data_IF_414318551483
#
_entry.id   IF_414318551483
#
_cell.length_a   1.000
_cell.length_b   1.000
_cell.length_c   1.000
_cell.angle_alpha   90.00
_cell.angle_beta   90.00
_cell.angle_gamma   90.00
#
_symmetry.space_group_name_H-M   'P 1'
#
loop_
_entity.id
_entity.type
_entity.pdbx_description
1 polymer ?
#
# COMPACT_ATOMS: atom_id res chain seq x y z
N UNK A 1 -7.75 -29.97 -49.92
CA UNK A 1 -8.47 -28.10 -49.79
C UNK A 1 -8.34 -28.13 -48.41
N UNK A 2 -7.33 -27.66 -47.94
CA UNK A 2 -7.22 -27.81 -46.27
C UNK A 2 -6.71 -26.28 -45.59
N UNK A 3 -8.04 -25.91 -45.11
CA UNK A 3 -7.64 -24.67 -44.61
C UNK A 3 -7.26 -24.28 -43.15
N UNK A 4 -5.61 -23.94 -43.40
CA UNK A 4 -4.98 -23.56 -42.07
C UNK A 4 -5.58 -22.42 -41.45
N UNK A 5 -6.47 -22.45 -40.53
CA UNK A 5 -6.99 -21.36 -39.81
C UNK A 5 -5.67 -20.94 -39.10
N UNK A 6 -5.05 -19.74 -39.25
CA UNK A 6 -4.21 -19.15 -38.74
C UNK A 6 -4.98 -17.82 -37.73
N UNK A 7 -4.85 -18.82 -36.29
CA UNK A 7 -5.59 -18.30 -35.19
C UNK A 7 -3.87 -17.22 -34.74
N UNK A 8 -3.75 -15.74 -34.77
CA UNK A 8 -3.85 -14.54 -34.90
C UNK A 8 -3.03 -14.57 -33.12
N UNK A 9 -1.67 -15.02 -32.58
CA UNK A 9 -1.30 -14.97 -31.49
C UNK A 9 -1.20 -13.70 -31.34
N UNK A 10 -2.13 -12.91 -30.59
CA UNK A 10 -2.01 -12.37 -29.47
C UNK A 10 -1.54 -13.08 -28.11
N UNK A 11 -0.15 -12.78 -27.94
CA UNK A 11 0.44 -13.10 -27.05
C UNK A 11 0.67 -12.76 -25.79
N UNK A 12 -0.32 -13.03 -24.99
CA UNK A 12 -1.03 -13.17 -23.58
C UNK A 12 -0.41 -13.73 -23.12
N UNK A 13 1.38 -13.61 -22.48
CA UNK A 13 2.10 -14.14 -21.72
C UNK A 13 1.13 -14.97 -20.74
N UNK A 14 0.95 -15.58 -20.35
CA UNK A 14 0.21 -16.57 -19.37
C UNK A 14 1.28 -15.88 -18.06
N UNK A 15 0.90 -15.43 -16.95
CA UNK A 15 1.98 -15.24 -15.94
C UNK A 15 2.16 -16.71 -14.89
N UNK A 16 2.88 -17.40 -15.02
CA UNK A 16 2.66 -18.96 -14.66
C UNK A 16 3.11 -18.94 -13.48
N UNK A 17 2.43 -19.38 -12.04
CA UNK A 17 3.20 -18.61 -10.51
C UNK A 17 2.76 -20.51 -9.94
N UNK A 18 4.07 -20.49 -8.91
CA UNK A 18 4.14 -21.66 -8.24
C UNK A 18 4.05 -21.26 -6.85
N UNK A 19 4.67 -19.95 -6.62
CA UNK A 19 4.63 -19.57 -5.53
C UNK A 19 3.43 -18.83 -4.97
N UNK A 20 2.58 -19.12 -3.80
CA UNK A 20 1.82 -18.38 -3.13
C UNK A 20 1.89 -17.45 -1.61
N UNK A 21 1.40 -16.47 -1.52
CA UNK A 21 2.00 -15.76 -0.68
C UNK A 21 0.67 -15.43 0.41
N UNK A 22 0.38 -15.49 1.85
CA UNK A 22 -0.73 -14.87 2.66
C UNK A 22 0.21 -14.84 3.91
N UNK A 23 -0.64 -13.57 4.50
CA UNK A 23 -0.57 -12.98 5.49
C UNK A 23 -1.40 -12.87 6.57
N UNK A 24 -0.96 -13.74 7.60
CA UNK A 24 -2.00 -13.83 8.88
C UNK A 24 -1.51 -13.28 10.36
N UNK A 25 -2.54 -12.36 10.65
CA UNK A 25 -2.54 -11.36 11.91
C UNK A 25 -2.70 -12.47 12.72
N UNK A 26 -1.96 -12.10 13.94
CA UNK A 26 -1.99 -12.32 15.17
C UNK A 26 -1.30 -11.14 16.24
N UNK A 27 -1.30 -11.40 17.36
CA UNK A 27 -0.77 -11.22 18.79
C UNK A 27 -0.31 -12.07 19.56
N UNK A 28 0.68 -11.60 20.32
CA UNK A 28 1.70 -12.70 21.14
C UNK A 28 0.72 -13.09 22.67
N UNK A 29 -0.32 -12.92 22.88
CA UNK A 29 -1.36 -13.02 23.68
C UNK A 29 -2.58 -14.20 23.12
N UNK A 30 -2.32 -14.38 21.81
CA UNK A 30 -3.11 -15.70 20.75
C UNK A 30 -4.31 -14.83 20.34
N UNK A 31 -4.53 -13.74 20.07
CA UNK A 31 -6.02 -13.36 19.43
C UNK A 31 -6.03 -12.71 18.11
N UNK A 32 -6.19 -12.74 17.24
CA UNK A 32 -5.96 -12.86 15.71
C UNK A 32 -6.24 -11.01 15.72
N UNK A 33 -6.50 -9.80 16.65
CA UNK A 33 -6.17 -8.54 16.04
C UNK A 33 -5.84 -8.33 17.69
N UNK A 34 -5.47 -7.26 17.42
CA UNK A 34 -5.30 -5.83 18.59
C UNK A 34 -5.07 -4.66 18.49
N UNK A 35 -4.19 -4.02 19.11
CA UNK A 35 -3.72 -2.79 18.69
C UNK A 35 -2.91 -2.61 17.81
N UNK A 36 -2.51 -1.12 17.36
CA UNK A 36 -1.53 -1.52 16.64
C UNK A 36 -0.09 -1.81 17.38
N UNK A 37 0.16 -1.61 18.47
CA UNK A 37 1.30 -1.76 19.03
C UNK A 37 1.82 -2.86 19.08
N UNK A 38 0.28 -4.19 19.21
CA UNK A 38 0.30 -5.56 19.54
C UNK A 38 0.16 -6.59 18.19
N UNK A 39 -0.13 -5.74 16.85
CA UNK A 39 -0.43 -6.38 16.41
C UNK A 39 0.51 -7.22 14.98
N UNK A 40 1.56 -7.71 15.41
CA UNK A 40 2.09 -9.07 14.35
C UNK A 40 1.34 -9.27 13.11
N UNK A 41 2.33 -9.38 12.16
CA UNK A 41 2.09 -10.05 10.67
C UNK A 41 3.11 -11.48 10.50
N UNK A 42 2.39 -12.85 10.12
CA UNK A 42 2.97 -13.62 9.80
C UNK A 42 2.88 -14.17 7.91
N UNK A 43 3.75 -13.97 7.41
CA UNK A 43 3.81 -14.07 5.91
C UNK A 43 4.29 -15.42 6.05
N UNK A 44 3.42 -16.16 5.07
CA UNK A 44 3.31 -17.52 5.07
C UNK A 44 3.95 -17.62 3.06
N UNK A 45 4.94 -18.34 2.98
CA UNK A 45 5.18 -18.87 1.37
C UNK A 45 5.04 -19.98 0.90
N UNK A 46 3.86 -20.60 0.49
CA UNK A 46 3.45 -21.88 -0.12
C UNK A 46 4.31 -22.07 -1.74
N UNK A 47 4.82 -23.03 -1.66
CA UNK A 47 5.31 -23.88 -3.08
C UNK A 47 4.40 -24.93 -3.20
N UNK A 48 3.95 -24.91 -4.60
CA UNK A 48 3.52 -26.18 -5.19
C UNK A 48 4.24 -27.33 -5.88
N UNK A 49 3.89 -28.46 -6.47
CA UNK A 49 4.38 -29.29 -6.73
C UNK A 49 4.63 -29.01 -8.61
N UNK A 50 4.10 -28.17 -9.03
CA UNK A 50 4.23 -27.54 -10.53
C UNK A 50 3.25 -25.91 -10.44
N UNK A 51 2.86 -25.41 -11.61
CA UNK A 51 2.70 -23.92 -11.58
C UNK A 51 1.33 -23.96 -12.16
N UNK A 52 0.40 -23.04 -11.77
CA UNK A 52 -0.68 -22.67 -12.23
C UNK A 52 -0.40 -21.62 -13.34
N UNK A 53 -1.10 -21.51 -14.48
CA UNK A 53 -2.45 -22.54 -14.79
C UNK A 53 -2.06 -24.01 -15.28
N UNK A 54 -2.69 -24.72 -14.24
CA UNK A 54 -2.39 -26.36 -14.88
C UNK A 54 -3.73 -26.59 -14.82
N UNK A 55 -3.51 -28.43 -15.66
CA UNK A 55 -4.49 -28.86 -16.13
C UNK A 55 -5.60 -29.83 -15.10
N UNK A 56 -4.79 -29.11 -13.79
CA UNK A 56 -6.08 -29.71 -12.80
C UNK A 56 -6.19 -28.47 -11.77
N UNK A 57 -7.19 -28.54 -11.05
CA UNK A 57 -7.60 -27.58 -10.16
C UNK A 57 -7.31 -27.28 -9.14
N UNK A 58 -5.78 -28.07 -8.50
CA UNK A 58 -5.50 -28.13 -7.16
C UNK A 58 -4.10 -29.37 -7.47
N UNK A 59 -3.02 -28.37 -6.66
CA UNK A 59 -1.48 -29.00 -6.46
C UNK A 59 -1.79 -28.44 -5.44
N UNK A 60 -0.58 -29.97 -4.89
CA UNK A 60 -0.15 -30.15 -3.54
C UNK A 60 0.83 -29.06 -3.08
N UNK A 61 0.91 -28.52 -1.93
CA UNK A 61 2.33 -27.91 -1.29
C UNK A 61 3.01 -28.62 -0.80
N UNK A 62 4.14 -28.55 -1.55
CA UNK A 62 5.69 -29.25 -1.55
C UNK A 62 6.41 -28.37 -0.09
N UNK A 63 6.10 -27.02 -0.25
CA UNK A 63 7.34 -26.63 0.75
C UNK A 63 6.03 -25.11 1.45
N UNK A 64 6.59 -24.89 2.69
CA UNK A 64 5.95 -23.56 3.11
C UNK A 64 7.10 -22.94 4.34
N UNK A 65 7.12 -21.54 4.25
CA UNK A 65 8.21 -21.08 4.63
C UNK A 65 7.31 -19.92 5.45
N UNK A 66 7.75 -19.53 6.66
CA UNK A 66 7.24 -18.33 7.05
C UNK A 66 7.96 -17.27 7.66
N UNK A 67 7.96 -15.81 7.82
CA UNK A 67 8.22 -15.14 8.34
C UNK A 67 7.33 -14.02 9.18
N UNK A 68 7.53 -13.87 10.37
CA UNK A 68 7.11 -13.07 11.64
C UNK A 68 7.74 -11.65 11.39
N UNK A 69 6.69 -10.55 11.48
CA UNK A 69 7.33 -9.25 11.71
C UNK A 69 6.71 -8.44 12.78
N UNK A 70 7.35 -8.14 13.46
CA UNK A 70 6.76 -7.35 14.80
C UNK A 70 5.91 -6.18 14.25
N UNK A 71 5.67 -5.96 15.65
CA UNK A 71 4.43 -4.52 14.98
C UNK A 71 4.66 -3.69 14.42
N UNK A 72 6.29 -2.91 14.69
CA UNK A 72 6.45 -1.80 13.94
C UNK A 72 6.68 -1.79 12.72
N UNK A 73 7.81 -3.29 12.24
CA UNK A 73 7.59 -3.47 10.69
C UNK A 73 6.47 -4.11 10.15
N UNK A 74 5.35 -4.62 10.75
CA UNK A 74 4.12 -4.68 10.16
C UNK A 74 3.91 -3.03 9.67
N UNK A 75 3.87 -2.12 10.57
CA UNK A 75 3.00 -1.15 10.61
C UNK A 75 3.81 -0.54 9.25
N UNK A 76 5.31 -0.55 9.26
CA UNK A 76 6.04 0.02 8.14
C UNK A 76 5.43 -0.71 6.98
N UNK A 77 5.37 -1.90 6.66
CA UNK A 77 5.17 -2.44 5.46
C UNK A 77 3.35 -2.17 4.96
N UNK A 78 2.54 -1.69 6.21
CA UNK A 78 1.29 -1.20 5.89
C UNK A 78 1.56 0.53 5.15
N UNK A 79 2.11 0.74 5.24
CA UNK A 79 2.77 2.32 4.94
C UNK A 79 3.58 2.36 3.75
N UNK A 80 4.47 1.43 3.27
CA UNK A 80 5.14 0.93 2.40
C UNK A 80 4.02 0.66 1.15
N UNK A 81 3.51 -0.28 1.36
CA UNK A 81 1.99 -0.99 0.48
C UNK A 81 1.41 0.04 -0.02
N UNK A 82 0.91 1.13 0.80
CA UNK A 82 -0.01 2.13 0.56
C UNK A 82 0.81 2.94 -0.46
N UNK A 83 2.49 3.54 0.04
CA UNK A 83 3.14 4.36 -0.69
C UNK A 83 3.00 3.86 -2.31
N UNK A 84 3.72 2.83 -2.49
CA UNK A 84 3.94 1.82 -3.42
C UNK A 84 2.69 2.30 -4.65
N UNK A 85 1.29 1.34 -3.90
CA UNK A 85 0.21 1.94 -4.69
C UNK A 85 -0.32 3.33 -5.27
N UNK A 86 0.34 4.22 -4.46
CA UNK A 86 0.08 5.01 -4.89
C UNK A 86 1.44 5.92 -6.46
N UNK A 87 2.28 5.24 -5.98
CA UNK A 87 3.28 5.80 -7.17
C UNK A 87 3.10 4.73 -8.25
N UNK A 88 2.61 3.51 -7.99
CA UNK A 88 2.03 2.67 -9.40
C UNK A 88 1.53 3.82 -9.80
N UNK A 89 0.05 4.26 -9.28
CA UNK A 89 -0.94 5.65 -9.85
C UNK A 89 -0.10 6.57 -10.66
N UNK A 90 0.71 6.83 -10.13
CA UNK A 90 1.77 7.97 -10.65
C UNK A 90 2.79 8.15 -12.12
N UNK A 91 3.22 6.38 -12.11
CA UNK A 91 4.04 6.40 -13.05
C UNK A 91 3.95 5.74 -14.07
N UNK A 92 2.47 5.31 -14.16
CA UNK A 92 2.24 4.71 -16.03
C UNK A 92 2.17 5.76 -16.64
N UNK A 93 2.32 5.26 -17.69
CA UNK A 93 2.54 6.07 -19.06
C UNK A 93 1.07 6.61 -19.36
N UNK A 94 1.21 7.77 -19.82
CA UNK A 94 -0.40 8.21 -20.83
C UNK A 94 -0.46 7.41 -21.92
N UNK A 95 -1.40 6.02 -21.21
CA UNK A 95 -2.05 5.20 -22.63
C UNK A 95 -3.21 6.23 -23.01
N UNK A 96 -3.65 5.91 -24.25
CA UNK A 96 -4.56 6.62 -24.83
C UNK A 96 -5.46 6.97 -24.66
N UNK A 97 -6.19 8.11 -24.81
CA UNK A 97 -7.54 8.93 -24.47
C UNK A 97 -8.57 7.99 -23.36
N UNK A 98 -9.02 6.73 -23.98
CA UNK A 98 -9.73 6.00 -23.03
C UNK A 98 -9.58 5.26 -21.77
N UNK A 99 -7.91 5.31 -21.35
CA UNK A 99 -7.53 4.84 -19.95
C UNK A 99 -7.29 5.60 -19.15
N UNK A 100 -7.86 7.21 -19.02
CA UNK A 100 -7.99 8.18 -18.11
C UNK A 100 -9.00 8.00 -16.99
N UNK A 101 -10.44 7.70 -17.23
CA UNK A 101 -11.12 7.47 -15.84
C UNK A 101 -11.20 6.72 -14.91
N UNK A 102 -10.35 5.28 -15.59
CA UNK A 102 -10.42 4.26 -14.75
C UNK A 102 -8.96 4.63 -13.52
N UNK A 103 -8.23 4.67 -14.39
CA UNK A 103 -7.07 6.08 -13.30
C UNK A 103 -7.31 7.21 -12.45
N UNK A 104 -8.14 7.94 -12.70
CA UNK A 104 -8.30 8.92 -12.00
C UNK A 104 -8.89 8.20 -10.82
N UNK A 105 -9.78 7.33 -10.99
CA UNK A 105 -11.08 6.72 -10.02
C UNK A 105 -10.06 6.09 -9.10
N UNK A 106 -8.98 5.54 -9.32
CA UNK A 106 -8.16 4.47 -8.51
C UNK A 106 -7.23 5.30 -7.82
N UNK A 107 -6.37 6.29 -8.58
CA UNK A 107 -6.23 7.28 -7.78
C UNK A 107 -6.86 8.35 -6.57
N UNK A 108 -8.38 8.19 -6.94
CA UNK A 108 -8.77 9.24 -6.31
C UNK A 108 -9.32 8.34 -4.76
N UNK A 109 -9.38 6.82 -5.21
CA UNK A 109 -9.74 5.84 -4.20
C UNK A 109 -8.57 5.55 -3.02
N UNK A 110 -7.39 5.72 -3.71
CA UNK A 110 -6.01 5.41 -2.67
C UNK A 110 -5.96 7.00 -2.31
N UNK A 111 -5.59 7.75 -2.45
CA UNK A 111 -5.90 9.04 -2.01
C UNK A 111 -6.48 9.42 -0.98
N UNK A 112 -8.20 9.29 -0.85
CA UNK A 112 -8.75 9.77 -0.19
C UNK A 112 -8.64 8.76 0.95
N UNK A 113 -8.15 7.67 1.03
CA UNK A 113 -8.09 6.62 1.97
C UNK A 113 -6.45 6.59 2.50
N UNK A 114 -5.62 7.75 1.97
CA UNK A 114 -4.46 7.86 2.47
C UNK A 114 -4.03 9.51 3.36
N UNK A 115 -5.00 10.34 3.18
CA UNK A 115 -5.38 11.71 3.44
C UNK A 115 -6.65 12.40 3.71
N UNK A 116 -7.54 11.47 3.25
CA UNK A 116 -9.15 12.02 4.14
C UNK A 116 -9.69 10.92 4.65
N UNK A 117 -8.97 10.34 5.14
CA UNK A 117 -9.88 8.87 5.88
C UNK A 117 -10.39 9.16 7.37
N UNK A 118 -11.77 9.10 7.05
CA UNK A 118 -13.16 9.11 7.70
C UNK A 118 -13.04 7.77 8.68
N UNK A 119 -12.81 6.67 8.35
CA UNK A 119 -13.76 5.67 9.25
C UNK A 119 -11.90 4.79 9.79
N UNK A 120 -11.00 4.44 8.99
CA UNK A 120 -9.77 4.23 9.08
C UNK A 120 -8.78 5.32 10.37
N UNK A 121 -7.89 4.54 11.11
CA UNK A 121 -6.72 5.13 11.93
C UNK A 121 -6.21 5.99 11.32
N UNK A 122 -5.51 5.63 9.98
CA UNK A 122 -4.43 6.01 9.05
C UNK A 122 -3.50 5.85 9.42
N UNK A 123 -2.35 6.59 8.89
CA UNK A 123 -1.05 6.95 9.47
C UNK A 123 -0.55 7.90 10.52
N UNK A 124 -1.62 8.49 10.99
CA UNK A 124 -1.38 9.10 12.31
C UNK A 124 -1.28 8.32 13.57
N UNK A 125 -2.42 7.35 13.30
CA UNK A 125 -2.13 6.25 14.25
C UNK A 125 -1.34 5.42 14.35
N UNK A 126 -0.59 5.38 13.54
CA UNK A 126 0.88 4.48 13.54
C UNK A 126 1.69 5.68 14.40
N UNK A 127 1.63 6.97 14.06
CA UNK A 127 2.48 7.48 14.86
C UNK A 127 2.11 7.88 16.78
N UNK A 128 1.09 7.67 16.64
CA UNK A 128 0.79 7.59 17.95
C UNK A 128 0.77 6.35 18.65
N UNK A 129 0.53 5.33 17.72
CA UNK A 129 1.12 3.82 18.34
C UNK A 129 2.44 3.82 19.08
N UNK A 130 3.93 4.36 18.16
CA UNK A 130 5.04 4.30 18.21
C UNK A 130 5.74 5.42 18.41
N UNK A 131 5.12 6.58 18.04
CA UNK A 131 6.10 7.80 18.34
C UNK A 131 5.52 8.58 19.51
N UNK A 132 4.48 7.94 20.21
CA UNK A 132 3.82 8.73 21.32
C UNK A 132 4.01 8.19 22.57
N UNK A 133 4.36 8.68 24.08
CA UNK A 133 4.39 8.29 25.03
C UNK A 133 5.96 7.32 25.13
N UNK A 134 5.56 6.14 26.22
CA UNK A 134 6.24 5.07 26.72
C UNK A 134 6.34 4.38 25.27
N UNK A 135 5.73 3.73 24.70
CA UNK A 135 6.05 2.84 23.50
C UNK A 135 7.35 3.58 22.34
N UNK A 136 7.33 5.02 22.02
CA UNK A 136 8.70 5.18 21.42
C UNK A 136 10.22 4.66 21.95
N UNK A 137 9.94 4.69 23.68
CA UNK A 137 11.37 4.72 24.04
C UNK A 137 11.77 3.06 23.92
N UNK A 138 11.08 2.08 23.60
CA UNK A 138 11.25 0.56 23.47
C UNK A 138 11.51 0.29 21.83
N UNK A 139 11.10 1.66 20.98
CA UNK A 139 11.73 0.78 19.32
C UNK A 139 12.88 1.47 19.48
N UNK A 140 14.26 0.34 19.09
CA UNK A 140 15.44 0.67 18.34
C UNK A 140 15.48 1.71 17.59
N UNK A 141 16.93 2.70 17.99
CA UNK A 141 17.02 3.20 16.78
C UNK A 141 16.61 3.28 14.88
N UNK A 142 16.82 2.06 14.50
CA UNK A 142 17.39 1.34 13.63
C UNK A 142 15.61 1.40 13.18
N UNK A 143 14.64 0.81 13.73
CA UNK A 143 13.39 0.84 13.79
C UNK A 143 12.56 2.16 13.46
N UNK A 144 12.75 2.90 14.37
CA UNK A 144 12.26 4.46 14.58
C UNK A 144 12.68 5.66 12.98
N UNK A 145 14.44 4.92 12.91
CA UNK A 145 14.58 5.50 11.31
C UNK A 145 13.89 5.30 10.07
N UNK A 146 14.01 3.58 10.25
CA UNK A 146 13.04 3.28 9.19
C UNK A 146 11.52 3.44 8.87
N UNK A 147 10.86 3.63 10.11
CA UNK A 147 9.20 4.06 10.15
C UNK A 147 9.55 5.69 9.95
N UNK A 148 10.68 6.48 10.40
CA UNK A 148 10.60 8.51 9.94
C UNK A 148 10.73 7.92 8.71
N UNK A 149 11.46 7.52 8.02
CA UNK A 149 11.67 7.23 6.49
C UNK A 149 10.19 7.20 5.95
N UNK A 150 9.57 6.03 5.98
CA UNK A 150 8.48 5.43 5.51
C UNK A 150 7.25 6.45 5.40
N UNK A 151 7.19 7.01 6.47
CA UNK A 151 6.42 8.61 6.63
C UNK A 151 6.28 9.63 5.80
N UNK A 152 7.96 9.53 5.51
CA UNK A 152 8.38 11.18 5.15
C UNK A 152 8.25 10.93 3.44
N UNK A 153 8.41 9.35 2.67
CA UNK A 153 8.24 8.98 2.01
C UNK A 153 6.92 8.96 0.68
N UNK A 154 5.84 8.59 2.20
CA UNK A 154 4.13 8.62 2.30
C UNK A 154 3.71 10.09 1.51
N UNK A 155 4.35 10.91 2.86
CA UNK A 155 4.12 12.37 2.79
C UNK A 155 4.43 12.95 1.25
N UNK A 156 5.41 12.57 1.16
CA UNK A 156 6.05 13.20 -0.21
C UNK A 156 5.33 13.05 -1.90
N UNK A 157 4.91 11.14 -1.89
CA UNK A 157 4.45 10.52 -2.58
C UNK A 157 2.95 10.95 -2.48
N UNK A 158 2.36 11.18 -1.87
CA UNK A 158 1.06 11.80 -1.41
C UNK A 158 0.48 13.34 -2.31
N UNK A 159 1.51 14.35 -1.89
CA UNK A 159 2.08 15.81 -2.58
C UNK A 159 1.94 15.67 -4.15
N UNK A 160 2.62 14.32 -4.04
CA UNK A 160 2.64 14.40 -5.88
C UNK A 160 1.42 13.90 -6.35
N UNK A 161 0.58 13.10 -5.90
CA UNK A 161 -0.63 12.23 -6.06
C UNK A 161 -1.57 13.56 -5.97
N UNK A 162 -1.62 14.49 -5.46
CA UNK A 162 -2.82 15.75 -4.94
C UNK A 162 -1.90 16.30 -6.27
N UNK A 163 -1.33 16.81 -6.60
CA UNK A 163 -0.89 17.59 -7.86
C UNK A 163 -1.12 16.62 -9.21
N UNK A 164 -0.97 15.69 -9.31
CA UNK A 164 -1.00 14.82 -10.59
C UNK A 164 -2.81 15.15 -10.60
N UNK A 165 -3.44 14.45 -9.32
CA UNK A 165 -4.86 15.04 -9.42
C UNK A 165 -5.50 15.99 -9.78
N UNK A 166 -5.07 17.04 -9.69
CA UNK A 166 -5.38 18.09 -9.85
C UNK A 166 -5.16 18.38 -11.37
N UNK A 167 -4.27 18.21 -11.97
CA UNK A 167 -4.64 18.10 -13.51
C UNK A 167 -4.73 17.32 -13.97
N UNK A 168 -5.71 16.25 -13.79
CA UNK A 168 -6.47 15.26 -14.45
C UNK A 168 -7.81 15.37 -14.26
N UNK A 169 -8.54 16.14 -13.61
CA UNK A 169 -10.06 16.34 -13.15
C UNK A 169 -10.62 17.62 -13.82
N UNK A 170 -11.96 17.22 -14.06
CA UNK A 170 -12.75 18.51 -14.58
C UNK A 170 -13.03 19.54 -13.31
N UNK A 171 -14.33 20.16 -13.80
CA UNK A 171 -15.42 21.07 -12.96
C UNK A 171 -16.26 20.12 -11.58
N UNK A 172 -16.33 19.18 -12.09
CA UNK A 172 -17.03 18.22 -11.43
C UNK A 172 -16.40 17.98 -10.07
N UNK A 173 -15.35 17.57 -10.05
CA UNK A 173 -14.39 16.78 -9.02
C UNK A 173 -13.40 17.93 -8.11
N UNK A 174 -13.74 19.76 -8.42
CA UNK A 174 -12.56 20.38 -7.39
C UNK A 174 -13.41 20.07 -6.05
N UNK A 175 -14.67 20.23 -5.67
CA UNK A 175 -14.94 20.45 -4.28
C UNK A 175 -13.93 18.78 -3.65
N UNK A 176 -14.36 17.69 -4.22
CA UNK A 176 -13.42 16.43 -3.84
C UNK A 176 -11.91 16.74 -4.05
N UNK A 177 -11.39 17.35 -4.67
CA UNK A 177 -9.77 17.71 -4.83
C UNK A 177 -9.95 19.05 -3.47
N UNK A 178 -10.48 19.87 -2.87
CA UNK A 178 -10.46 20.70 -2.33
C UNK A 178 -10.36 19.64 -0.65
N UNK A 179 -10.99 18.87 -0.71
CA UNK A 179 -11.01 18.09 0.58
C UNK A 179 -10.23 17.02 0.44
N UNK A 180 -9.81 16.71 -0.75
CA UNK A 180 -8.19 15.79 -0.17
C UNK A 180 -7.02 16.84 -0.11
N UNK A 181 -6.85 18.00 -0.55
CA UNK A 181 -5.61 19.19 0.22
C UNK A 181 -5.74 19.11 1.58
N UNK A 182 -7.17 19.53 2.26
CA UNK A 182 -7.71 20.15 3.30
C UNK A 182 -7.22 18.83 4.33
N UNK A 183 -7.27 17.39 3.95
CA UNK A 183 -6.94 16.08 4.62
C UNK A 183 -5.61 16.19 4.96
N UNK A 184 -4.91 16.49 3.23
CA UNK A 184 -3.20 16.30 3.44
C UNK A 184 -2.66 17.31 4.39
N UNK A 185 -3.39 18.76 4.35
CA UNK A 185 -2.54 19.89 5.33
C UNK A 185 -2.78 19.62 6.84
N UNK A 186 -4.59 18.79 7.28
CA UNK A 186 -4.32 18.70 8.23
C UNK A 186 -3.70 17.12 8.90
N UNK A 187 -3.50 16.40 8.07
CA UNK A 187 -2.47 15.35 8.26
C UNK A 187 -1.09 15.77 8.23
N UNK A 188 -0.25 16.49 7.73
CA UNK A 188 1.12 17.29 7.59
C UNK A 188 0.82 18.01 8.86
N UNK A 189 0.06 18.89 9.11
CA UNK A 189 0.04 19.44 10.45
C UNK A 189 0.26 18.61 11.83
N UNK A 190 -0.14 17.52 12.02
CA UNK A 190 -0.83 16.37 12.79
C UNK A 190 0.36 15.59 12.82
N UNK A 191 1.23 15.11 12.08
CA UNK A 191 2.08 14.09 11.94
C UNK A 191 3.57 15.14 12.35
N UNK A 192 3.56 16.26 11.99
CA UNK A 192 4.89 17.41 12.53
C UNK A 192 4.80 17.56 14.10
N UNK A 193 3.67 17.08 14.63
CA UNK A 193 4.48 17.39 16.35
C UNK A 193 5.29 15.98 16.81
N UNK A 194 5.11 15.30 16.01
CA UNK A 194 5.83 13.54 16.21
C UNK A 194 7.18 14.14 15.29
N UNK A 195 6.79 13.98 13.37
CA UNK A 195 8.13 14.10 13.06
C UNK A 195 8.58 15.78 12.08
N UNK A 196 9.35 16.90 13.21
CA UNK A 196 9.21 17.85 12.76
C UNK A 196 9.84 18.56 10.99
N UNK A 197 10.29 17.18 10.93
CA UNK A 197 11.43 16.97 9.43
C UNK A 197 9.94 17.55 8.27
N UNK A 198 9.03 16.52 8.43
CA UNK A 198 7.64 16.80 7.35
C UNK A 198 7.41 17.95 6.90
N UNK A 199 7.33 18.89 7.69
CA UNK A 199 7.25 20.33 7.45
C UNK A 199 8.45 21.16 6.58
N UNK A 200 9.90 20.74 6.62
CA UNK A 200 10.94 20.59 5.73
C UNK A 200 10.97 20.42 4.34
N UNK A 201 10.22 18.92 4.39
CA UNK A 201 10.55 18.18 3.36
C UNK A 201 9.05 18.20 1.82
N UNK A 202 8.53 19.30 2.66
CA UNK A 202 6.51 19.54 1.99
C UNK A 202 6.94 20.98 1.34
#
# INVERSE_FOLDING_TARGET
KRENISLSTGSVRARVFDRFLFDTPFTKNGKTQGGLEDQWKRRTVLQTEGSFPALVNRLLVTKSESLEFSPVENAIGMIETRTTALRNELEEPRSSDGDHLPRLQSLQRILQGSVAVQVNSGVLSVCTAFLSGEPATRLRSQELQQLIAALLEFMAVCKRAIRVHFRLIGEEDQEFHTQLVNGFQSLTAELSHYIPAILSEL
#
